data_IF_710019709364
#
_entry.id   IF_710019709364
#
_cell.length_a   1.000
_cell.length_b   1.000
_cell.length_c   1.000
_cell.angle_alpha   90.00
_cell.angle_beta   90.00
_cell.angle_gamma   90.00
#
_symmetry.space_group_name_H-M   'P 1'
#
loop_
_entity.id
_entity.type
_entity.pdbx_description
1 polymer ?
#
# COMPACT_ATOMS: atom_id res chain seq x y z
N UNK A 1 16.51 2.82 -14.19
CA UNK A 1 17.95 2.02 -13.47
C UNK A 1 18.32 0.78 -13.41
N UNK A 2 19.17 0.28 -14.12
CA UNK A 2 19.66 -0.69 -14.82
C UNK A 2 20.39 -1.61 -13.41
N UNK A 3 19.17 -2.55 -13.30
CA UNK A 3 20.14 -3.48 -12.02
C UNK A 3 20.27 -4.78 -12.72
N UNK A 4 21.92 -4.35 -12.85
CA UNK A 4 22.72 -6.00 -13.37
C UNK A 4 22.46 -6.60 -12.27
N UNK A 5 22.08 -8.23 -12.51
CA UNK A 5 22.18 -8.61 -11.72
C UNK A 5 24.20 -9.73 -11.02
N UNK A 6 24.30 -8.61 -10.82
CA UNK A 6 26.00 -8.72 -10.15
C UNK A 6 25.69 -9.72 -8.95
N UNK A 7 25.74 -10.64 -8.79
CA UNK A 7 26.36 -12.02 -8.14
C UNK A 7 25.69 -11.89 -6.34
N UNK A 8 24.53 -12.19 -6.80
CA UNK A 8 23.53 -13.13 -5.46
C UNK A 8 24.48 -14.35 -5.45
N UNK A 9 24.76 -14.83 -4.41
CA UNK A 9 25.59 -16.22 -3.84
C UNK A 9 24.15 -16.41 -2.65
N UNK A 10 23.13 -16.99 -3.76
CA UNK A 10 22.33 -17.86 -3.38
C UNK A 10 22.13 -19.31 -3.65
N UNK A 11 21.81 -20.22 -3.08
CA UNK A 11 22.46 -21.26 -4.39
C UNK A 11 21.19 -21.52 -4.90
N UNK A 12 22.13 -21.30 -6.13
CA UNK A 12 21.30 -20.66 -7.61
C UNK A 12 20.38 -21.94 -7.94
N UNK A 13 19.08 -21.28 -8.20
CA UNK A 13 17.97 -21.68 -8.57
C UNK A 13 17.90 -22.69 -9.43
N UNK A 14 17.68 -23.98 -9.91
CA UNK A 14 17.86 -24.83 -10.66
C UNK A 14 17.63 -24.49 -11.81
N UNK A 15 18.30 -25.07 -13.07
CA UNK A 15 18.25 -24.59 -14.44
C UNK A 15 17.28 -24.66 -14.85
N UNK A 16 16.47 -25.80 -14.97
CA UNK A 16 15.08 -25.63 -15.12
C UNK A 16 14.21 -24.51 -14.38
N UNK A 17 14.05 -24.20 -12.97
CA UNK A 17 13.53 -23.34 -12.26
C UNK A 17 13.48 -22.30 -12.69
N UNK A 18 15.16 -22.15 -13.13
CA UNK A 18 15.28 -20.46 -13.84
C UNK A 18 14.79 -20.36 -15.69
N UNK A 19 14.82 -21.28 -16.48
CA UNK A 19 14.26 -21.37 -17.34
C UNK A 19 12.63 -20.85 -17.39
N UNK A 20 12.18 -21.55 -16.37
CA UNK A 20 10.53 -21.52 -16.36
C UNK A 20 10.10 -20.50 -15.94
N UNK A 21 11.20 -20.03 -14.83
CA UNK A 21 10.98 -18.59 -14.17
C UNK A 21 10.96 -17.24 -15.09
N UNK A 22 11.85 -17.41 -16.15
CA UNK A 22 12.24 -16.19 -16.60
C UNK A 22 11.49 -15.52 -17.50
N UNK A 23 10.50 -15.83 -18.10
CA UNK A 23 9.61 -15.48 -19.24
C UNK A 23 8.57 -14.55 -17.83
N UNK A 24 8.30 -15.49 -16.92
CA UNK A 24 7.13 -14.50 -15.99
C UNK A 24 8.05 -13.51 -15.49
N UNK A 25 9.52 -13.51 -15.00
CA UNK A 25 10.02 -12.32 -14.37
C UNK A 25 9.95 -11.51 -15.77
N UNK A 26 10.56 -11.57 -16.69
CA UNK A 26 10.47 -10.62 -18.19
C UNK A 26 9.17 -9.53 -18.12
N UNK A 27 8.11 -10.57 -18.14
CA UNK A 27 7.17 -9.91 -17.98
C UNK A 27 6.15 -9.00 -16.73
N UNK A 28 6.68 -9.41 -15.05
CA UNK A 28 6.85 -8.77 -14.16
C UNK A 28 7.54 -7.51 -13.97
N UNK A 29 8.52 -7.45 -15.48
CA UNK A 29 9.59 -6.18 -14.98
C UNK A 29 8.83 -5.24 -16.45
N UNK A 30 7.82 -5.56 -17.27
CA UNK A 30 7.74 -4.54 -17.88
C UNK A 30 7.17 -3.55 -18.12
N UNK A 31 7.94 -2.25 -18.37
CA UNK A 31 7.72 -0.67 -18.36
C UNK A 31 6.35 -0.64 -17.80
N UNK A 32 5.03 -0.84 -18.59
CA UNK A 32 3.93 -0.54 -17.98
C UNK A 32 3.41 -1.51 -16.74
N UNK A 33 3.57 -2.11 -16.31
CA UNK A 33 3.48 -2.74 -14.96
C UNK A 33 4.30 -2.45 -13.52
N UNK A 34 5.51 -1.57 -14.24
CA UNK A 34 6.57 -0.71 -13.32
C UNK A 34 5.96 0.43 -12.96
N UNK A 35 5.64 1.18 -14.01
CA UNK A 35 4.85 2.31 -13.68
C UNK A 35 3.92 3.04 -12.88
N UNK A 36 3.18 1.27 -12.70
CA UNK A 36 2.11 1.20 -12.07
C UNK A 36 2.21 1.03 -10.70
N UNK A 37 3.41 0.39 -9.97
CA UNK A 37 4.63 0.91 -8.95
C UNK A 37 4.70 1.63 -8.45
N UNK A 38 5.18 3.09 -9.49
CA UNK A 38 6.09 4.48 -8.99
C UNK A 38 4.75 5.03 -8.59
N UNK A 39 4.12 4.82 -9.12
CA UNK A 39 2.08 5.69 -8.19
C UNK A 39 2.20 5.42 -6.99
N UNK A 40 2.84 4.80 -6.17
CA UNK A 40 2.12 3.96 -5.07
C UNK A 40 0.74 3.79 -4.81
N UNK A 41 -0.02 3.44 -6.15
CA UNK A 41 -1.33 2.54 -6.18
C UNK A 41 -0.89 1.10 -5.93
N UNK A 42 -1.04 1.11 -4.77
CA UNK A 42 -0.77 -0.41 -3.91
C UNK A 42 -1.91 -1.69 -4.77
N UNK A 43 -1.59 -2.40 -5.04
CA UNK A 43 -2.76 -3.38 -5.59
C UNK A 43 -4.32 -3.72 -4.81
N UNK A 44 -5.07 -2.89 -4.34
CA UNK A 44 -6.05 -2.67 -3.71
C UNK A 44 -6.08 -1.55 -2.82
N UNK A 45 -6.90 -0.65 -3.28
CA UNK A 45 -7.29 0.62 -2.43
C UNK A 45 -7.91 0.09 -1.71
N UNK A 46 -8.88 -0.89 -1.66
CA UNK A 46 -9.77 -1.14 -0.26
C UNK A 46 -9.11 -1.82 0.93
N UNK A 47 -7.92 -2.71 0.56
CA UNK A 47 -7.13 -3.03 1.73
C UNK A 47 -6.12 -2.02 2.09
N UNK A 48 -5.32 -1.02 1.27
CA UNK A 48 -4.66 0.30 2.07
C UNK A 48 -5.63 1.16 3.22
N UNK A 49 -7.21 1.46 2.19
CA UNK A 49 -7.91 2.21 2.72
C UNK A 49 -7.87 1.61 4.46
N UNK A 50 -8.48 0.74 4.30
CA UNK A 50 -9.38 -0.54 5.15
C UNK A 50 -8.14 -0.39 6.67
N UNK A 51 -6.50 -0.96 6.05
CA UNK A 51 -5.94 -0.62 6.71
C UNK A 51 -5.48 0.32 7.64
N UNK A 52 -5.72 1.38 7.44
CA UNK A 52 -5.74 3.10 8.37
C UNK A 52 -6.24 3.69 8.59
N UNK A 53 -8.04 2.66 8.45
CA UNK A 53 -9.19 2.96 9.43
C UNK A 53 -8.81 1.41 10.87
N UNK A 54 -8.44 0.49 10.16
CA UNK A 54 -8.04 -0.37 11.32
C UNK A 54 -7.12 0.01 12.42
N UNK A 55 -5.83 0.60 12.02
CA UNK A 55 -5.00 1.34 12.95
C UNK A 55 -5.35 2.79 13.69
N UNK A 56 -6.77 3.31 13.47
CA UNK A 56 -7.32 4.02 14.35
C UNK A 56 -8.52 3.50 15.15
N UNK A 57 -9.03 2.20 14.38
CA UNK A 57 -10.14 1.62 15.66
C UNK A 57 -9.06 -0.09 15.24
N UNK A 58 -8.38 -0.50 15.97
CA UNK A 58 -8.23 -1.85 15.73
C UNK A 58 -9.40 -2.89 16.33
N UNK A 59 -9.25 -3.54 15.20
CA UNK A 59 -10.29 -4.75 14.60
C UNK A 59 -10.17 -5.56 16.48
N UNK A 60 -9.68 -5.86 16.95
CA UNK A 60 -10.08 -6.66 17.68
C UNK A 60 -10.56 -5.82 19.65
N UNK A 61 -10.93 -4.62 19.06
CA UNK A 61 -11.37 -4.18 20.15
C UNK A 61 -13.23 -3.45 19.81
N UNK A 62 -13.75 -3.10 20.95
CA UNK A 62 -15.27 -3.34 20.53
C UNK A 62 -15.47 -1.72 20.56
N UNK A 63 -15.89 -1.00 19.35
CA UNK A 63 -16.25 0.31 19.06
C UNK A 63 -17.90 0.28 18.86
N UNK A 64 -18.21 1.82 19.49
CA UNK A 64 -19.84 1.80 19.10
C UNK A 64 -19.59 2.78 17.56
N UNK A 65 -20.73 2.45 16.59
CA UNK A 65 -20.96 2.68 15.51
C UNK A 65 -20.26 4.30 15.04
N UNK A 66 -20.82 4.86 16.11
CA UNK A 66 -19.67 6.93 15.97
C UNK A 66 -18.32 6.72 15.94
N UNK A 67 -17.68 5.71 16.85
CA UNK A 67 -16.62 5.88 16.97
C UNK A 67 -15.98 5.41 15.75
N UNK A 68 -16.00 4.21 15.44
CA UNK A 68 -15.72 3.60 13.38
C UNK A 68 -16.44 4.60 12.59
N UNK A 69 -17.37 5.45 12.72
CA UNK A 69 -17.58 6.32 11.53
C UNK A 69 -16.36 7.50 11.93
N UNK A 70 -16.18 8.01 13.06
CA UNK A 70 -15.12 9.03 12.87
C UNK A 70 -13.57 8.25 12.45
N UNK A 71 -13.34 7.66 12.76
CA UNK A 71 -12.29 6.66 12.57
C UNK A 71 -11.82 6.69 10.44
N UNK A 72 -13.18 6.04 10.20
CA UNK A 72 -13.46 6.33 9.02
C UNK A 72 -13.04 7.52 8.25
N UNK A 73 -13.59 8.65 8.48
CA UNK A 73 -13.40 10.07 8.06
C UNK A 73 -12.59 10.35 8.36
N UNK A 74 -11.45 10.20 9.22
CA UNK A 74 -10.09 10.27 9.66
C UNK A 74 -9.00 9.76 8.92
N UNK A 75 -9.41 8.46 8.35
CA UNK A 75 -9.06 7.77 7.33
C UNK A 75 -8.52 7.99 6.06
N UNK A 76 -10.34 8.44 5.43
CA UNK A 76 -10.56 8.83 4.27
C UNK A 76 -9.34 10.45 3.84
N UNK A 77 -9.44 11.10 5.10
CA UNK A 77 -8.79 12.42 5.10
C UNK A 77 -6.88 11.82 4.87
N UNK A 78 -6.45 11.15 5.88
CA UNK A 78 -5.16 10.50 6.04
C UNK A 78 -4.48 10.14 4.56
N UNK A 79 -5.88 9.17 3.93
CA UNK A 79 -5.57 8.57 2.90
C UNK A 79 -5.62 9.71 1.42
N UNK A 80 -6.14 10.43 1.42
CA UNK A 80 -6.20 11.36 0.47
C UNK A 80 -5.80 12.15 0.40
N UNK A 81 -5.30 12.59 1.49
CA UNK A 81 -4.64 14.30 1.78
C UNK A 81 -3.89 14.69 2.93
N UNK A 82 -3.71 13.76 3.70
CA UNK A 82 -2.52 13.11 4.61
C UNK A 82 -3.07 13.58 5.80
N UNK A 83 -2.36 13.83 6.80
CA UNK A 83 -2.39 14.20 8.04
C UNK A 83 -2.73 16.12 8.28
N UNK A 84 -2.74 16.88 7.34
CA UNK A 84 -2.67 18.31 7.32
C UNK A 84 -4.21 18.66 7.00
N UNK A 85 -4.62 17.77 6.50
CA UNK A 85 -6.14 17.71 6.13
C UNK A 85 -7.14 17.71 7.54
N UNK A 86 -6.90 16.68 8.47
CA UNK A 86 -7.50 16.14 9.80
C UNK A 86 -7.06 17.61 10.58
N UNK A 87 -6.17 18.18 10.45
CA UNK A 87 -5.60 19.55 11.10
C UNK A 87 -6.61 20.64 10.90
N UNK A 88 -6.56 20.71 9.81
CA UNK A 88 -8.34 21.74 9.16
C UNK A 88 -9.12 21.36 9.76
N UNK A 89 -9.28 20.28 9.41
CA UNK A 89 -10.90 20.33 10.26
C UNK A 89 -11.27 20.15 11.68
N UNK A 90 -10.35 19.79 12.46
CA UNK A 90 -10.30 20.07 13.78
C UNK A 90 -9.95 21.96 13.83
N UNK A 91 -9.63 22.20 13.65
CA UNK A 91 -9.45 23.97 13.53
C UNK A 91 -10.84 24.86 13.17
N UNK A 92 -11.14 24.12 12.06
CA UNK A 92 -12.65 24.85 11.33
C UNK A 92 -14.04 24.09 12.35
N UNK A 93 -13.86 23.26 13.07
CA UNK A 93 -14.82 22.65 14.12
C UNK A 93 -15.10 23.15 15.06
N UNK A 94 -13.95 24.28 15.53
CA UNK A 94 -13.32 24.73 16.74
C UNK A 94 -14.03 26.50 16.77
N UNK A 95 -15.20 26.51 16.40
CA UNK A 95 -15.99 27.71 16.21
C UNK A 95 -17.21 27.71 17.05
#
# INVERSE_FOLDING_TARGET
MTLRLESLETPGLDDEAQEISKPIYEDLIADDLLERCFGSNTQNDNESFNSCVWQLEPKHQFAGKKIVEVATYCAALAFNEGFTAILKNHESNGH
#
